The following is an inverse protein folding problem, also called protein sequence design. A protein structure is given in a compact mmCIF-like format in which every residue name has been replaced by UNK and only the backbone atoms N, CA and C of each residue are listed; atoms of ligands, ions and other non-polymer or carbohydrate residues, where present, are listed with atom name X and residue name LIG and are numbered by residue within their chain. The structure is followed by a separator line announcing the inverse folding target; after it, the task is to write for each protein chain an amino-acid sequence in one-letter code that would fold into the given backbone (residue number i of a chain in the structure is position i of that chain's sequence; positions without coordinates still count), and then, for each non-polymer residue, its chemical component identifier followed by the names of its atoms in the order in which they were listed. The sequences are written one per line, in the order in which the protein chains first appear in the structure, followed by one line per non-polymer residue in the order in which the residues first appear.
data_IF_814535443431
#
_entry.id   IF_814535443431
#
_cell.length_a   1.000
_cell.length_b   1.000
_cell.length_c   1.000
_cell.angle_alpha   90.00
_cell.angle_beta   90.00
_cell.angle_gamma   90.00
#
_symmetry.space_group_name_H-M   'P 1'
#
loop_
_entity.id
_entity.type
_entity.pdbx_description
1 polymer ?
#
# COMPACT_ATOMS: atom_id res chain seq x y z
N UNK A 1 -6.50 -1.98 -16.85
CA UNK A 1 -4.47 -2.39 -16.51
C UNK A 1 -3.65 -3.52 -16.55
N UNK A 2 -3.00 -4.22 -17.11
CA UNK A 2 -1.80 -5.12 -16.55
C UNK A 2 -0.85 -4.65 -15.54
N UNK A 3 -0.19 -5.47 -14.78
CA UNK A 3 1.32 -5.24 -13.68
C UNK A 3 2.28 -4.96 -14.44
N UNK A 4 2.26 -5.44 -15.60
CA UNK A 4 3.93 -4.63 -16.11
C UNK A 4 3.29 -3.14 -16.57
N UNK A 5 2.33 -2.48 -16.85
CA UNK A 5 1.90 -1.39 -16.83
C UNK A 5 1.98 -0.28 -15.97
N UNK A 6 1.59 -1.15 -15.07
CA UNK A 6 1.07 -0.27 -13.61
C UNK A 6 2.47 0.08 -12.98
N UNK A 7 3.52 -0.93 -13.15
CA UNK A 7 5.02 -0.72 -12.34
C UNK A 7 5.64 0.27 -13.98
N UNK A 8 5.16 0.62 -14.38
CA UNK A 8 5.69 1.84 -15.46
C UNK A 8 5.17 3.09 -15.55
N UNK A 9 4.42 3.26 -14.43
CA UNK A 9 4.04 4.35 -13.92
C UNK A 9 4.14 5.45 -12.28
N UNK A 10 5.00 6.04 -12.24
CA UNK A 10 4.93 6.10 -11.23
C UNK A 10 3.54 6.83 -10.21
N UNK A 11 3.85 7.65 -8.96
CA UNK A 11 2.61 7.61 -8.06
C UNK A 11 1.93 8.88 -8.81
N UNK A 12 2.34 10.48 -9.81
CA UNK A 12 1.93 11.04 -10.27
C UNK A 12 0.93 10.57 -11.63
N UNK A 13 1.50 9.53 -12.65
CA UNK A 13 0.93 8.83 -13.27
C UNK A 13 -0.03 8.10 -13.28
N UNK A 14 -0.10 7.34 -11.82
CA UNK A 14 -1.09 6.74 -11.21
C UNK A 14 -1.93 7.28 -10.48
N UNK A 15 -1.82 8.98 -10.39
CA UNK A 15 -3.04 9.54 -10.10
C UNK A 15 -4.05 9.88 -11.05
N UNK A 16 -3.09 10.54 -12.23
CA UNK A 16 -3.81 11.05 -13.64
C UNK A 16 -5.05 9.92 -13.94
N UNK A 17 -4.21 8.65 -14.17
CA UNK A 17 -4.79 7.33 -14.63
C UNK A 17 -6.28 7.68 -13.40
N UNK A 18 -6.13 7.55 -12.53
CA UNK A 18 -7.31 7.70 -11.31
C UNK A 18 -8.48 8.88 -11.80
N UNK A 19 -7.94 9.90 -11.45
CA UNK A 19 -8.61 11.12 -11.98
C UNK A 19 -9.21 11.10 -13.75
N UNK A 20 -8.35 10.70 -14.55
CA UNK A 20 -9.35 10.78 -15.52
C UNK A 20 -10.42 9.46 -15.60
N UNK A 21 -10.89 8.55 -14.73
CA UNK A 21 -11.31 7.46 -14.73
C UNK A 21 -11.00 6.53 -15.56
N UNK A 22 -9.74 6.26 -15.95
CA UNK A 22 -9.67 5.26 -16.54
C UNK A 22 -8.80 4.13 -15.69
N UNK A 23 -8.73 3.64 -14.47
CA UNK A 23 -8.74 3.25 -13.61
C UNK A 23 -9.50 3.44 -12.29
N UNK A 24 -9.63 2.72 -11.03
CA UNK A 24 -10.45 2.88 -9.72
C UNK A 24 -8.97 2.49 -9.13
N UNK A 25 -9.13 3.67 -7.89
CA UNK A 25 -8.27 3.17 -6.58
C UNK A 25 -8.24 1.96 -6.59
N UNK A 26 -9.76 1.46 -6.23
CA UNK A 26 -9.13 -0.40 -5.85
C UNK A 26 -9.03 -1.21 -6.62
N UNK A 27 -8.57 -0.73 -8.19
CA UNK A 27 -8.34 -1.61 -9.13
C UNK A 27 -6.48 -1.48 -9.09
N UNK A 28 -5.87 -0.40 -8.65
CA UNK A 28 -4.88 -0.08 -7.99
C UNK A 28 -4.09 -1.17 -6.59
N UNK A 29 -5.25 -0.76 -6.07
CA UNK A 29 -4.88 -1.85 -4.77
C UNK A 29 -4.31 -3.34 -5.32
N UNK A 30 -5.65 -3.66 -5.99
CA UNK A 30 -5.62 -4.84 -6.40
C UNK A 30 -4.21 -5.57 -7.03
N UNK A 31 -4.01 -4.32 -8.35
CA UNK A 31 -2.52 -4.84 -9.07
C UNK A 31 -1.42 -4.37 -7.39
N UNK A 32 -1.45 -3.62 -6.72
CA UNK A 32 -0.28 -3.84 -5.73
C UNK A 32 -0.51 -5.00 -5.37
N UNK A 33 -1.45 -5.62 -4.63
CA UNK A 33 -1.41 -7.41 -3.98
C UNK A 33 -1.12 -8.03 -5.23
N UNK A 34 -1.40 -7.71 -6.06
CA UNK A 34 -1.03 -8.91 -7.70
C UNK A 34 0.68 -8.76 -7.49
N UNK A 35 1.09 -7.64 -6.75
CA UNK A 35 2.64 -7.07 -7.09
C UNK A 35 3.42 -7.90 -5.86
N UNK A 36 2.64 -8.05 -4.57
CA UNK A 36 2.97 -8.20 -3.23
C UNK A 36 3.27 -9.88 -3.93
N UNK A 37 1.74 -10.39 -3.65
CA UNK A 37 2.14 -12.10 -3.75
C UNK A 37 2.97 -12.91 -4.58
N UNK A 38 2.64 -11.92 -5.72
CA UNK A 38 4.13 -12.74 -7.02
C UNK A 38 5.62 -12.09 -6.03
N UNK A 39 6.09 -11.24 -5.97
CA UNK A 39 7.97 -10.81 -5.16
C UNK A 39 7.96 -10.66 -4.15
N UNK A 40 7.11 -10.68 -3.14
CA UNK A 40 7.05 -10.63 -1.77
C UNK A 40 7.66 -11.84 -1.20
N UNK A 41 7.15 -13.07 -1.52
CA UNK A 41 7.84 -14.43 -1.42
C UNK A 41 9.67 -14.46 -1.86
N UNK A 42 9.43 -13.90 -2.76
CA UNK A 42 11.27 -13.93 -2.91
C UNK A 42 12.45 -12.58 -2.16
N UNK A 43 11.59 -11.46 -2.21
CA UNK A 43 12.70 -10.50 -1.55
C UNK A 43 12.17 -10.28 -0.25
N UNK A 44 10.86 -10.93 0.21
CA UNK A 44 10.95 -10.63 1.44
C UNK A 44 10.69 -9.21 2.10
N UNK A 45 10.21 -8.15 1.44
CA UNK A 45 10.02 -6.47 1.63
C UNK A 45 9.02 -5.95 2.76
N UNK A 46 7.67 -6.87 1.97
CA UNK A 46 6.87 -6.33 3.29
C UNK A 46 6.10 -7.21 4.21
N UNK A 47 6.38 -7.01 5.32
CA UNK A 47 5.83 -7.65 6.76
C UNK A 47 4.88 -7.44 7.08
N UNK A 48 3.81 -7.27 6.29
CA UNK A 48 2.59 -7.05 6.46
C UNK A 48 1.67 -5.98 5.19
N UNK A 49 1.16 -6.75 4.71
CA UNK A 49 -0.20 -6.03 3.40
C UNK A 49 -1.10 -6.56 4.06
N UNK A 50 -2.34 -5.18 4.16
CA UNK A 50 -3.25 -4.83 5.02
C UNK A 50 -4.51 -5.64 4.48
N UNK A 51 -5.02 -6.73 4.97
CA UNK A 51 -6.22 -7.37 4.55
C UNK A 51 -7.49 -6.35 4.22
N UNK A 52 -8.07 -4.80 4.80
CA UNK A 52 -8.86 -4.48 4.24
C UNK A 52 -8.30 -3.27 3.21
N UNK A 53 -7.17 -3.58 2.62
CA UNK A 53 -6.23 -2.27 1.78
C UNK A 53 -7.41 -1.73 0.90
N UNK A 54 -8.52 -2.68 0.12
CA UNK A 54 -9.31 -2.50 -0.32
C UNK A 54 -10.14 -1.32 -0.20
N UNK A 55 -10.86 -1.32 0.96
CA UNK A 55 -11.87 -0.76 2.04
C UNK A 55 -11.37 0.57 2.84
N UNK A 56 -9.70 0.32 2.78
CA UNK A 56 -9.14 1.64 3.37
C UNK A 56 -9.62 3.05 2.42
N UNK A 57 -10.41 4.11 2.99
CA UNK A 57 -11.26 5.38 2.38
C UNK A 57 -9.82 6.19 2.13
N UNK A 58 -8.80 6.72 0.93
CA UNK A 58 -8.41 7.35 0.51
C UNK A 58 -8.49 8.70 0.66
N UNK A 59 -8.02 9.62 0.61
CA UNK A 59 -8.03 11.16 1.15
C UNK A 59 -9.26 11.47 -0.11
N UNK A 60 -10.14 12.54 0.44
CA UNK A 60 -11.21 12.98 -0.65
C UNK A 60 -11.00 14.01 -2.37
N UNK A 61 -9.39 14.91 -1.63
CA UNK A 61 -8.96 15.38 -2.60
C UNK A 61 -7.19 15.29 -2.29
N UNK A 62 -6.45 15.83 -3.19
CA UNK A 62 -4.89 16.10 -3.14
C UNK A 62 -4.24 15.37 -4.39
N UNK A 63 -2.64 15.70 -4.32
CA UNK A 63 -2.51 15.54 -6.13
C UNK A 63 -2.26 13.81 -6.23
N UNK A 64 -2.35 13.02 -5.23
CA UNK A 64 -2.28 11.50 -5.42
C UNK A 64 -3.51 10.93 -4.68
N UNK A 65 -4.55 11.53 -4.71
CA UNK A 65 -5.77 10.78 -4.22
C UNK A 65 -5.89 9.22 -5.16
N UNK A 66 -6.06 8.10 -4.16
CA UNK A 66 -6.08 7.23 -5.05
C UNK A 66 -5.49 6.05 -5.18
N UNK A 67 -4.00 6.56 -4.90
CA UNK A 67 -3.02 5.92 -5.12
C UNK A 67 -2.31 5.10 -3.84
N UNK A 68 -2.38 4.06 -4.19
CA UNK A 68 -1.83 2.99 -2.96
C UNK A 68 0.04 3.07 -2.58
N UNK A 69 0.11 3.37 -1.88
CA UNK A 69 1.64 3.44 -0.95
C UNK A 69 1.78 2.33 0.41
N UNK A 70 2.86 1.86 0.53
CA UNK A 70 3.51 1.44 1.74
C UNK A 70 4.12 1.96 2.92
N UNK A 71 3.65 1.62 3.98
CA UNK A 71 4.27 2.54 5.17
C UNK A 71 5.53 1.91 5.34
N UNK A 72 6.53 2.41 5.84
CA UNK A 72 7.59 1.45 6.67
C UNK A 72 7.26 1.34 7.84
N UNK A 73 7.79 0.11 8.75
CA UNK A 73 7.79 -0.83 9.68
C UNK A 73 8.52 0.15 10.78
N UNK A 74 8.73 1.98 10.91
CA UNK A 74 9.42 2.24 12.17
C UNK A 74 9.14 3.69 11.09
N UNK A 75 8.32 4.28 12.23
CA UNK A 75 8.33 5.78 12.47
C UNK A 75 6.66 6.06 12.88
N UNK A 76 6.08 6.73 12.43
CA UNK A 76 4.80 7.00 13.19
C UNK A 76 3.60 5.67 12.56
N UNK A 77 2.99 5.89 13.96
CA UNK A 77 1.97 4.47 14.26
C UNK A 77 0.88 4.38 13.41
N UNK A 78 0.42 3.33 13.11
CA UNK A 78 -1.23 3.03 12.96
C UNK A 78 -2.04 2.02 13.76
N UNK A 79 -3.04 2.17 14.18
CA UNK A 79 -3.67 1.45 15.32
C UNK A 79 -3.94 0.20 14.75
N UNK A 80 -3.55 -0.97 15.31
CA UNK A 80 -4.02 -2.24 15.17
C UNK A 80 -3.06 -2.87 13.52
N UNK A 81 -2.14 -1.93 12.74
CA UNK A 81 -1.30 -2.61 11.83
C UNK A 81 0.27 -2.81 12.73
N UNK A 82 0.68 -3.74 12.29
CA UNK A 82 2.18 -4.57 12.70
C UNK A 82 2.69 -3.69 12.84
N UNK A 83 3.70 -3.31 13.95
CA UNK A 83 5.04 -2.14 13.64
C UNK A 83 5.98 -2.98 14.58
N UNK A 84 7.04 -4.01 14.03
CA UNK A 84 7.95 -4.72 14.53
C UNK A 84 9.31 -3.90 14.14
N UNK A 85 9.63 -2.60 14.18
CA UNK A 85 11.13 -1.71 13.85
C UNK A 85 11.62 -2.63 13.49
N UNK A 86 11.61 -3.91 12.87
CA UNK A 86 12.86 -4.97 12.58
C UNK A 86 13.78 -5.17 13.68
N UNK A 87 12.85 -5.70 14.87
CA UNK A 87 13.55 -6.08 16.16
C UNK A 87 12.39 -7.05 16.97
N UNK A 88 13.58 -7.91 17.37
CA UNK A 88 13.08 -9.41 18.16
C UNK A 88 12.17 -8.56 19.24
N UNK A 89 12.30 -7.65 20.19
CA UNK A 89 11.64 -7.08 20.79
C UNK A 89 10.20 -6.75 20.66
N UNK A 90 9.61 -6.75 19.10
CA UNK A 90 8.77 -5.47 19.04
C UNK A 90 7.76 -6.57 18.27
N UNK A 91 8.22 -8.29 18.33
CA UNK A 91 7.39 -9.19 17.79
C UNK A 91 6.59 -8.98 17.51
N UNK A 92 5.12 -9.49 17.18
CA UNK A 92 4.16 -9.19 16.77
C UNK A 92 3.10 -7.96 17.58
N UNK A 93 4.25 -7.12 17.92
CA UNK A 93 3.68 -5.76 18.31
C UNK A 93 2.54 -4.98 17.76
N UNK A 94 1.57 -4.65 17.85
CA UNK A 94 0.37 -4.00 17.06
C UNK A 94 0.38 -2.44 18.36
N UNK A 95 0.23 -0.76 17.49
CA UNK A 95 0.28 0.03 18.67
C UNK A 95 -1.64 0.01 18.64
N UNK A 96 -2.06 0.65 19.39
CA UNK A 96 -3.61 1.22 19.79
C UNK A 96 -4.03 2.01 19.55
N UNK A 97 -2.94 3.01 18.64
CA UNK A 97 -2.59 4.68 18.67
C UNK A 97 -2.17 4.78 17.10
N UNK A 98 -2.90 5.66 16.54
CA UNK A 98 -2.00 6.66 15.49
C UNK A 98 -0.47 7.94 15.91
#
# INVERSE_FOLDING_TARGET
MKLREYATHDATGLAELVNRREISAIELVQLAREAHNRMNPTINAVVEFYDDAESVRGADTGPFTGVPFLRKDLGPTEAGRLQECGSQLFVGYRPSVD
#
